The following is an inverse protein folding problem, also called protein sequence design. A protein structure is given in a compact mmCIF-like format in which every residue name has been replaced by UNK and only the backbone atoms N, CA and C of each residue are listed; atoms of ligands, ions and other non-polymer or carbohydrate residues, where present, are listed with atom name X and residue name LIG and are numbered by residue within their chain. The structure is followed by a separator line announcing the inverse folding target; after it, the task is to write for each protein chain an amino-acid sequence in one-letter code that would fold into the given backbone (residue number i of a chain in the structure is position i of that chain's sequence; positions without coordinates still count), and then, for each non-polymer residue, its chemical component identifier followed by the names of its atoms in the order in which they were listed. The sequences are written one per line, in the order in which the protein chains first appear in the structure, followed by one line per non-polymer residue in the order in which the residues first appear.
data_IF_381716274065
#
_entry.id   IF_381716274065
#
_cell.length_a   1.000
_cell.length_b   1.000
_cell.length_c   1.000
_cell.angle_alpha   90.00
_cell.angle_beta   90.00
_cell.angle_gamma   90.00
#
_symmetry.space_group_name_H-M   'P 1'
#
loop_
_entity.id
_entity.type
_entity.pdbx_description
1 polymer ?
#
# COMPACT_ATOMS: atom_id res chain seq x y z
N UNK A 1 -22.40 -3.09 -6.69
CA UNK A 1 -21.32 -3.14 -5.59
C UNK A 1 -20.05 -4.26 -5.40
N UNK A 2 -20.38 -5.21 -5.41
CA UNK A 2 -19.18 -6.55 -5.61
C UNK A 2 -18.36 -6.18 -6.95
N UNK A 3 -18.44 -5.98 -7.77
CA UNK A 3 -17.64 -5.56 -8.85
C UNK A 3 -16.84 -4.33 -8.69
N UNK A 4 -17.53 -3.71 -8.10
CA UNK A 4 -16.67 -1.87 -8.02
C UNK A 4 -15.70 -1.99 -6.82
N UNK A 5 -15.91 -3.42 -5.52
CA UNK A 5 -15.13 -3.39 -4.86
C UNK A 5 -14.05 -4.23 -5.20
N UNK A 6 -13.97 -5.38 -6.20
CA UNK A 6 -13.16 -6.08 -6.80
C UNK A 6 -11.95 -5.32 -7.50
N UNK A 7 -12.41 -4.37 -8.48
CA UNK A 7 -12.25 -4.07 -9.46
C UNK A 7 -11.21 -2.53 -8.66
N UNK A 8 -11.35 -1.90 -7.74
CA UNK A 8 -10.64 -1.12 -6.61
C UNK A 8 -9.74 -1.97 -6.18
N UNK A 9 -10.43 -3.07 -5.12
CA UNK A 9 -9.01 -3.89 -4.79
C UNK A 9 -7.68 -4.19 -5.86
N UNK A 10 -8.05 -5.05 -7.21
CA UNK A 10 -7.29 -4.64 -8.13
C UNK A 10 -6.13 -3.49 -8.71
N UNK A 11 -7.33 -2.56 -8.61
CA UNK A 11 -6.49 -1.19 -8.44
C UNK A 11 -5.25 -0.69 -7.76
N UNK A 12 -5.66 -0.89 -6.65
CA UNK A 12 -5.09 -1.08 -5.58
C UNK A 12 -3.15 -1.54 -5.48
N UNK A 13 -4.06 -3.05 -5.79
CA UNK A 13 -2.83 -4.62 -5.68
C UNK A 13 -2.11 -3.93 -7.27
N UNK A 14 -2.45 -3.46 -7.94
CA UNK A 14 -1.70 -3.06 -9.56
C UNK A 14 -0.73 -1.40 -9.53
N UNK A 15 -1.22 -1.02 -8.54
CA UNK A 15 -0.49 0.48 -8.28
C UNK A 15 0.81 0.17 -7.41
N UNK A 16 0.32 -0.63 -6.23
CA UNK A 16 1.25 -1.41 -5.56
C UNK A 16 2.55 -2.08 -6.08
N UNK A 17 2.25 -2.93 -6.74
CA UNK A 17 2.95 -3.87 -7.33
C UNK A 17 4.08 -3.23 -8.59
N UNK A 18 3.48 -2.54 -9.46
CA UNK A 18 4.09 -0.96 -9.91
C UNK A 18 4.96 -0.53 -9.74
N UNK A 19 4.59 0.14 -8.26
CA UNK A 19 5.67 1.19 -7.57
C UNK A 19 6.89 0.40 -7.39
N UNK A 20 6.49 -1.28 -6.83
CA UNK A 20 7.55 -1.18 -6.48
C UNK A 20 8.69 -1.96 -7.61
N UNK A 21 8.10 -2.57 -8.12
CA UNK A 21 8.48 -3.28 -9.53
C UNK A 21 9.31 -2.29 -10.59
N UNK A 22 8.08 -1.84 -10.60
CA UNK A 22 9.31 -0.41 -12.05
C UNK A 22 9.31 0.71 -11.65
N UNK A 23 8.84 1.41 -10.30
CA UNK A 23 8.86 2.82 -10.71
C UNK A 23 10.19 3.05 -9.37
N UNK A 24 10.17 2.74 -8.51
CA UNK A 24 11.49 2.44 -7.22
C UNK A 24 13.02 2.01 -8.21
N UNK A 25 13.03 0.97 -8.68
CA UNK A 25 14.33 1.00 -9.73
C UNK A 25 14.67 2.01 -10.80
N UNK A 26 13.67 2.91 -11.76
CA UNK A 26 13.76 4.06 -12.18
C UNK A 26 14.03 4.87 -11.45
N UNK A 27 13.76 5.30 -10.04
CA UNK A 27 13.60 6.44 -9.83
C UNK A 27 15.08 6.45 -8.56
N UNK A 28 15.71 5.56 -8.08
CA UNK A 28 16.92 5.18 -7.33
C UNK A 28 17.88 4.84 -8.33
N UNK A 29 17.76 4.38 -9.47
CA UNK A 29 18.82 4.06 -10.50
C UNK A 29 19.00 5.01 -11.91
N UNK A 30 18.82 6.16 -11.59
CA UNK A 30 18.75 7.22 -12.84
C UNK A 30 19.68 7.61 -13.48
N UNK A 31 20.88 6.86 -13.11
CA UNK A 31 22.21 6.91 -14.04
C UNK A 31 22.04 6.10 -15.36
N UNK A 32 21.01 4.98 -15.45
CA UNK A 32 21.22 4.41 -16.14
C UNK A 32 19.79 4.85 -17.44
N UNK A 33 19.55 5.62 -17.37
CA UNK A 33 18.70 6.21 -17.90
C UNK A 33 19.19 7.72 -18.59
N UNK A 34 19.52 8.77 -17.79
CA UNK A 34 19.92 10.48 -17.88
C UNK A 34 21.67 10.33 -17.36
N UNK A 35 22.31 9.37 -17.11
CA UNK A 35 23.88 9.74 -17.19
C UNK A 35 23.85 10.01 -15.05
N UNK A 36 25.51 10.03 -15.05
CA UNK A 36 25.73 9.82 -13.82
C UNK A 36 25.76 11.27 -13.22
N UNK A 37 25.60 11.86 -11.82
CA UNK A 37 25.12 13.05 -10.89
C UNK A 37 24.44 13.85 -11.17
N UNK A 38 23.23 13.20 -11.87
CA UNK A 38 22.08 13.76 -12.20
C UNK A 38 21.08 13.96 -10.81
N UNK A 39 20.87 12.75 -10.04
CA UNK A 39 19.86 12.42 -8.98
C UNK A 39 20.74 12.21 -8.03
N UNK A 40 20.79 12.55 -6.81
CA UNK A 40 21.00 12.36 -5.60
C UNK A 40 20.40 11.04 -4.78
N UNK A 41 20.93 9.97 -4.03
CA UNK A 41 20.00 8.71 -3.85
C UNK A 41 19.15 9.39 -2.57
N UNK A 42 19.16 10.69 -2.23
CA UNK A 42 18.80 11.52 -1.25
C UNK A 42 16.60 12.49 -1.94
N UNK A 43 17.53 12.64 -2.83
CA UNK A 43 16.63 13.47 -4.15
C UNK A 43 15.47 12.18 -4.56
N UNK A 44 16.28 11.37 -5.09
CA UNK A 44 15.44 10.28 -5.49
C UNK A 44 14.29 9.87 -4.20
N UNK A 45 15.26 9.44 -3.52
CA UNK A 45 14.21 9.54 -1.96
C UNK A 45 12.92 10.26 -1.78
N UNK A 46 13.26 11.73 -1.83
CA UNK A 46 11.95 12.54 -1.85
C UNK A 46 11.34 12.55 -3.03
N UNK A 47 11.65 12.05 -4.56
CA UNK A 47 10.20 11.89 -5.46
C UNK A 47 9.85 10.59 -4.80
N UNK A 48 10.23 9.70 -4.42
CA UNK A 48 9.70 8.05 -4.55
C UNK A 48 8.51 8.72 -2.99
N UNK A 49 8.79 9.36 -2.03
CA UNK A 49 8.00 9.96 -0.65
C UNK A 49 7.16 11.04 -1.18
N UNK A 50 7.16 11.53 -2.42
CA UNK A 50 5.95 12.15 -2.81
C UNK A 50 5.27 10.95 -3.53
N UNK A 51 5.56 10.24 -4.61
CA UNK A 51 4.51 9.38 -4.97
C UNK A 51 3.78 8.46 -3.83
N UNK A 52 4.55 8.19 -3.10
CA UNK A 52 3.86 7.11 -1.54
C UNK A 52 2.70 8.02 -0.90
N UNK A 53 3.01 9.49 -0.71
CA UNK A 53 1.90 10.30 -0.01
C UNK A 53 0.41 9.74 -0.69
N UNK A 54 0.47 10.40 -2.64
CA UNK A 54 -0.13 10.37 -3.43
C UNK A 54 -0.82 8.60 -3.37
N UNK A 55 -0.10 7.74 -3.41
CA UNK A 55 -0.71 6.46 -2.86
C UNK A 55 -1.20 6.21 -1.73
N UNK A 56 -0.41 6.77 -0.78
CA UNK A 56 -0.97 6.14 0.61
C UNK A 56 -2.49 6.81 0.53
N UNK A 57 -3.26 8.22 0.31
CA UNK A 57 -4.05 8.71 0.27
C UNK A 57 -5.49 7.39 -1.07
N UNK A 58 -4.73 7.41 -2.23
CA UNK A 58 -5.77 6.12 -2.47
C UNK A 58 -6.01 4.56 -1.97
N UNK A 59 -5.07 4.62 -1.48
CA UNK A 59 -4.72 2.93 -0.31
C UNK A 59 -5.75 3.05 0.75
N UNK A 60 -5.94 4.36 1.65
CA UNK A 60 -6.99 4.33 2.46
C UNK A 60 -8.08 4.20 2.15
N UNK A 61 -8.60 5.34 0.54
CA UNK A 61 -9.82 5.41 0.21
C UNK A 61 -10.13 4.65 0.04
N UNK A 62 -9.26 3.08 -0.79
CA UNK A 62 -9.96 1.80 -1.15
C UNK A 62 -10.09 1.03 0.02
N UNK A 63 -8.83 1.20 1.05
CA UNK A 63 -9.33 0.61 2.12
C UNK A 63 -10.70 0.33 2.90
N UNK A 64 -10.95 2.00 3.32
CA UNK A 64 -12.38 2.22 4.12
C UNK A 64 -13.55 1.29 2.67
N UNK A 65 -13.28 1.46 1.47
CA UNK A 65 -15.13 1.71 0.77
C UNK A 65 -14.66 -0.06 0.70
N UNK A 66 -13.71 -0.79 0.70
CA UNK A 66 -13.56 -2.45 0.86
C UNK A 66 -13.93 -2.85 2.19
N UNK A 67 -13.68 -2.17 2.95
CA UNK A 67 -14.02 -2.61 4.69
C UNK A 67 -15.51 -2.30 4.98
N UNK A 68 -16.00 -0.83 4.62
CA UNK A 68 -17.65 -0.83 4.75
C UNK A 68 -18.05 -1.89 3.33
N UNK A 69 -18.09 -2.48 1.90
CA UNK A 69 -18.30 -3.66 1.47
C UNK A 69 -18.31 -4.81 2.34
N UNK A 70 -17.27 -5.12 2.66
CA UNK A 70 -17.17 -6.56 3.83
C UNK A 70 -17.92 -6.22 5.06
N UNK A 71 -18.35 -4.84 5.38
CA UNK A 71 -19.41 -5.34 6.67
C UNK A 71 -20.90 -5.59 5.97
N UNK A 72 -21.21 -5.05 4.74
CA UNK A 72 -21.92 -5.04 4.18
C UNK A 72 -22.51 -6.23 3.27
N UNK A 73 -20.99 -7.08 3.08
CA UNK A 73 -21.26 -8.62 3.21
C UNK A 73 -21.43 -9.21 3.91
N UNK A 74 -21.13 -8.99 5.16
CA UNK A 74 -21.17 -10.00 6.14
C UNK A 74 -22.74 -10.51 6.93
N UNK A 75 -23.55 -9.11 6.35
CA UNK A 75 -24.68 -9.02 6.54
C UNK A 75 -25.48 -9.72 5.67
N UNK A 76 -25.39 -9.76 4.41
CA UNK A 76 -26.23 -10.41 2.92
C UNK A 76 -25.88 -11.20 2.12
N UNK A 77 -24.64 -11.49 2.26
CA UNK A 77 -24.42 -12.56 1.11
C UNK A 77 -24.19 -14.14 2.07
N UNK A 78 -24.79 -15.21 1.51
CA UNK A 78 -25.29 -16.14 1.42
C UNK A 78 -24.13 -17.65 1.90
N UNK A 79 -22.69 -16.82 1.75
CA UNK A 79 -21.68 -17.67 2.14
C UNK A 79 -21.54 -18.19 3.51
N UNK A 80 -20.46 -18.90 4.04
CA UNK A 80 -20.30 -19.86 5.28
C UNK A 80 -20.08 -18.58 6.43
N UNK A 81 -20.43 -18.47 7.37
CA UNK A 81 -20.36 -17.43 8.27
C UNK A 81 -18.73 -17.59 8.50
N UNK A 82 -17.83 -18.65 8.89
CA UNK A 82 -16.39 -18.20 8.47
C UNK A 82 -15.71 -17.83 7.56
N UNK A 83 -15.84 -18.11 6.13
CA UNK A 83 -15.59 -16.94 5.24
C UNK A 83 -15.87 -15.25 5.68
N UNK A 84 -17.35 -15.74 5.65
CA UNK A 84 -17.81 -13.95 5.83
C UNK A 84 -16.74 -13.34 7.12
N UNK A 85 -16.65 -13.60 8.00
CA UNK A 85 -15.99 -13.06 8.91
C UNK A 85 -14.31 -13.07 9.09
N UNK A 86 -14.00 -14.27 8.30
CA UNK A 86 -12.26 -13.68 7.08
C UNK A 86 -12.35 -12.70 6.74
N UNK A 87 -13.31 -12.67 5.40
CA UNK A 87 -12.67 -11.33 4.78
C UNK A 87 -13.34 -10.07 5.57
N UNK A 88 -14.33 -10.00 6.51
CA UNK A 88 -14.40 -9.13 7.28
C UNK A 88 -12.83 -8.26 8.18
N UNK A 89 -12.23 -9.65 8.42
CA UNK A 89 -10.89 -9.30 9.31
C UNK A 89 -10.29 -9.05 8.51
N UNK A 90 -9.69 -9.25 7.58
CA UNK A 90 -8.77 -9.17 6.57
C UNK A 90 -8.83 -7.48 5.60
N UNK A 91 -10.24 -7.18 5.83
CA UNK A 91 -10.22 -5.49 5.38
C UNK A 91 -10.11 -4.87 6.39
N UNK A 92 -10.52 -5.28 7.60
CA UNK A 92 -9.90 -4.53 9.00
C UNK A 92 -8.82 -4.29 9.11
N UNK A 93 -7.99 -5.35 9.10
CA UNK A 93 -7.03 -5.05 8.98
C UNK A 93 -5.80 -4.57 8.31
N UNK A 94 -6.32 -4.57 6.51
CA UNK A 94 -5.89 -3.80 5.65
C UNK A 94 -5.82 -2.29 6.06
N UNK A 95 -7.19 -1.74 6.59
CA UNK A 95 -7.50 -0.51 7.30
C UNK A 95 -6.55 -0.06 7.99
N UNK A 96 -6.53 -0.81 9.16
CA UNK A 96 -5.91 -0.41 10.10
C UNK A 96 -4.18 -0.08 9.58
N UNK A 97 -3.68 -1.37 9.04
CA UNK A 97 -2.14 -0.98 8.68
C UNK A 97 -2.06 -0.09 7.18
N UNK A 98 -2.96 0.31 6.39
CA UNK A 98 -2.95 1.57 5.67
C UNK A 98 -2.83 2.67 6.36
N UNK A 99 -3.69 3.41 7.64
CA UNK A 99 -3.80 3.90 8.68
C UNK A 99 -2.44 4.19 8.85
N UNK A 100 -1.68 3.25 9.52
CA UNK A 100 -0.27 3.43 10.37
C UNK A 100 0.47 3.48 9.17
N UNK A 101 0.79 3.22 8.06
CA UNK A 101 1.44 3.27 6.85
C UNK A 101 1.36 4.76 6.63
N UNK A 102 0.14 5.56 6.20
CA UNK A 102 0.08 6.66 5.95
C UNK A 102 0.82 7.84 6.73
N UNK A 103 -0.29 7.77 8.49
CA UNK A 103 0.08 8.60 9.39
C UNK A 103 1.04 8.21 10.43
N UNK A 104 1.36 7.13 10.31
CA UNK A 104 2.60 7.00 11.21
C UNK A 104 4.16 6.51 10.33
N UNK A 105 4.10 5.90 9.75
CA UNK A 105 5.29 5.52 8.80
C UNK A 105 5.82 6.97 7.81
N UNK A 106 4.75 6.86 6.81
CA UNK A 106 5.11 8.30 5.63
C UNK A 106 5.40 9.92 6.46
N UNK A 107 4.66 9.93 7.84
CA UNK A 107 4.74 11.04 8.54
C UNK A 107 6.42 11.03 9.03
N UNK A 108 6.49 10.15 9.53
CA UNK A 108 7.86 10.21 9.93
C UNK A 108 9.19 9.94 9.35
N UNK A 109 9.05 9.45 7.98
CA UNK A 109 9.79 9.46 7.16
C UNK A 109 9.78 10.90 6.51
N UNK A 110 8.52 11.76 6.06
CA UNK A 110 8.57 13.14 5.73
C UNK A 110 9.49 14.08 6.73
N UNK A 111 9.23 13.68 8.02
CA UNK A 111 9.27 15.16 9.33
C UNK A 111 11.46 14.23 9.28
N UNK A 112 11.75 13.18 9.12
CA UNK A 112 13.70 12.94 9.09
C UNK A 112 14.28 13.19 7.92
N UNK A 113 13.60 13.39 6.92
CA UNK A 113 13.75 13.53 5.28
C UNK A 113 14.20 15.47 5.48
N UNK A 114 12.90 15.90 6.18
CA UNK A 114 13.20 17.92 6.80
C UNK A 114 14.65 18.27 7.26
N UNK A 115 14.84 17.10 8.03
CA UNK A 115 16.34 17.30 9.03
C UNK A 115 17.39 17.59 7.77
N UNK A 116 17.11 16.80 6.60
CA UNK A 116 18.30 16.59 5.53
C UNK A 116 18.77 15.11 5.03
N UNK A 117 19.68 15.73 4.27
CA UNK A 117 19.95 14.30 3.86
C UNK A 117 21.16 13.43 4.88
N UNK A 118 21.69 14.07 5.93
CA UNK A 118 22.23 13.17 7.23
C UNK A 118 21.12 12.69 7.81
N UNK A 119 20.53 12.96 7.91
CA UNK A 119 19.02 12.22 8.92
C UNK A 119 18.33 10.65 8.31
N UNK A 120 18.50 10.73 7.30
CA UNK A 120 18.61 9.78 5.90
C UNK A 120 19.59 8.79 6.11
N UNK A 121 20.56 9.00 6.83
CA UNK A 121 21.51 7.90 7.02
C UNK A 121 21.89 7.60 8.19
N UNK A 122 20.89 7.64 9.03
CA UNK A 122 20.55 7.27 10.17
C UNK A 122 20.23 6.14 10.56
N UNK A 123 20.40 5.07 11.45
CA UNK A 123 19.76 4.18 11.80
C UNK A 123 18.35 4.19 12.04
N UNK A 124 17.82 5.29 12.54
CA UNK A 124 16.16 5.35 12.50
C UNK A 124 15.66 5.59 11.59
N UNK A 125 16.43 6.51 10.84
CA UNK A 125 15.48 6.23 9.44
C UNK A 125 15.21 5.15 8.28
N UNK A 126 16.71 4.29 8.77
CA UNK A 126 16.95 3.16 8.40
C UNK A 126 15.53 1.97 8.90
N UNK A 127 15.41 2.35 9.79
CA UNK A 127 14.68 0.78 10.60
C UNK A 127 13.30 1.55 10.10
N UNK A 128 12.68 2.88 9.98
CA UNK A 128 11.74 3.57 10.06
C UNK A 128 11.31 2.94 8.88
N UNK A 129 11.99 3.16 7.33
CA UNK A 129 11.73 3.02 6.23
C UNK A 129 11.91 1.43 5.82
N UNK A 130 12.64 0.60 6.09
CA UNK A 130 12.51 -0.60 6.19
C UNK A 130 11.21 -1.25 6.41
N UNK A 131 10.55 -0.93 7.77
CA UNK A 131 9.89 -1.39 8.29
C UNK A 131 8.40 -1.05 7.17
N UNK A 132 8.48 0.45 7.02
CA UNK A 132 7.11 0.53 5.74
C UNK A 132 7.68 -0.24 5.03
N UNK A 133 8.19 -0.48 4.45
CA UNK A 133 8.35 -1.64 3.36
C UNK A 133 7.89 -2.58 2.90
N UNK A 134 7.85 -3.26 4.30
CA UNK A 134 7.93 -4.99 5.32
C UNK A 134 6.07 -4.67 5.44
N UNK A 135 5.78 -3.19 5.95
CA UNK A 135 4.46 -2.97 6.18
C UNK A 135 3.23 -3.33 4.31
N UNK A 136 3.48 -2.23 3.48
CA UNK A 136 3.38 -2.40 2.55
C UNK A 136 3.28 -3.32 1.82
N UNK A 137 3.97 -4.48 2.10
CA UNK A 137 4.50 -5.65 1.51
C UNK A 137 3.10 -6.72 1.99
N UNK A 138 3.10 -6.75 3.62
CA UNK A 138 1.87 -7.40 3.90
C UNK A 138 0.81 -7.04 3.62
N UNK A 139 0.51 -5.43 3.77
CA UNK A 139 -1.16 -4.94 3.08
C UNK A 139 -1.09 -5.64 1.66
N UNK A 140 -0.09 -5.61 0.61
CA UNK A 140 -0.59 -6.13 -0.91
C UNK A 140 -0.61 -7.73 -0.42
N UNK A 141 0.11 -8.16 0.25
CA UNK A 141 -0.27 -9.76 0.01
C UNK A 141 -1.86 -10.09 0.79
N UNK A 142 -1.95 -9.09 1.82
CA UNK A 142 -3.06 -9.32 2.31
C UNK A 142 -4.36 -9.08 1.32
N UNK A 143 -4.36 -7.76 0.45
CA UNK A 143 -5.29 -7.40 -0.58
C UNK A 143 -5.77 -8.52 -2.01
N UNK A 144 -4.33 -9.20 -1.81
CA UNK A 144 -4.66 -9.95 -3.09
C UNK A 144 -4.99 -11.35 -2.51
N UNK A 145 -5.17 -12.04 -0.92
CA UNK A 145 -5.85 -12.98 0.01
C UNK A 145 -7.52 -12.82 -0.12
N UNK A 146 -7.55 -11.28 -0.08
CA UNK A 146 -9.01 -10.87 0.69
C UNK A 146 -9.63 -10.83 -1.42
N UNK A 147 -9.34 -10.10 -2.46
CA UNK A 147 -9.33 -9.77 -3.80
C UNK A 147 -9.95 -11.63 -4.13
N UNK A 148 -9.23 -12.54 -4.24
CA UNK A 148 -9.44 -13.90 -4.31
C UNK A 148 -10.13 -14.89 -3.62
N UNK A 149 -10.38 -14.40 -2.09
CA UNK A 149 -11.97 -14.75 -0.62
C UNK A 149 -13.39 -14.20 -1.25
N UNK A 150 -12.94 -13.01 -1.83
CA UNK A 150 -14.52 -12.51 -2.54
C UNK A 150 -14.20 -13.23 -4.00
N UNK A 151 -13.43 -13.37 -4.57
CA UNK A 151 -13.27 -13.91 -6.20
C UNK A 151 -13.93 -15.26 -5.88
N UNK A 152 -15.76 -15.22 -5.76
CA UNK A 152 -16.59 -16.06 -6.23
C UNK A 152 -16.98 -15.82 -7.72
N UNK A 153 -16.41 -16.77 -8.63
CA UNK A 153 -17.01 -16.57 -10.10
C UNK A 153 -18.50 -17.21 -9.55
N UNK A 154 -19.69 -16.75 -10.25
CA UNK A 154 -20.74 -17.19 -9.59
C UNK A 154 -20.96 -18.35 -11.14
N UNK A 155 -20.45 -19.52 -10.09
CA UNK A 155 -21.42 -21.23 -10.90
C UNK A 155 -22.86 -20.78 -11.33
N UNK A 156 -23.06 -19.83 -11.88
CA UNK A 156 -24.28 -20.69 -12.65
C UNK A 156 -24.31 -22.02 -13.06
#
# INVERSE_FOLDING_TARGET
MKAVNLFLLASIIGVELILGIVVAPTIFFPQNLIGEGVLSHFQSGLMMTQIFIKMGYLLIFVSVVNFLYEIYSLIKDEMKFQIKFSKFMLSLLILILSLIFVFYFTNTIIELQNLGENATKTQEFISIHNASEVVIKIILIMQVFLYFLSFKIAKK
#
